data_IF_709694025183
#
_entry.id   IF_709694025183
#
_cell.length_a   1.000
_cell.length_b   1.000
_cell.length_c   1.000
_cell.angle_alpha   90.00
_cell.angle_beta   90.00
_cell.angle_gamma   90.00
#
_symmetry.space_group_name_H-M   'P 1'
#
loop_
_entity.id
_entity.type
_entity.pdbx_description
1 polymer ?
#
# COMPACT_ATOMS: atom_id res chain seq x y z
N UNK A 1 0.11 -23.04 8.36
CA UNK A 1 -0.70 -22.02 7.24
C UNK A 1 -1.64 -20.98 7.50
N UNK A 2 -2.63 -21.05 8.44
CA UNK A 2 -3.44 -20.45 8.86
C UNK A 2 -3.09 -19.14 9.35
N UNK A 3 -1.72 -19.49 10.12
CA UNK A 3 -1.17 -18.37 11.75
C UNK A 3 -0.13 -17.46 10.50
N UNK A 4 0.12 -18.44 9.60
CA UNK A 4 1.49 -17.53 8.74
C UNK A 4 0.55 -16.56 7.83
N UNK A 5 -0.27 -17.18 7.13
CA UNK A 5 -0.96 -16.38 7.09
C UNK A 5 -1.79 -14.82 7.09
N UNK A 6 -2.16 -14.83 8.83
CA UNK A 6 -2.47 -13.69 9.52
C UNK A 6 -1.09 -13.01 9.83
N UNK A 7 -0.09 -12.98 10.12
CA UNK A 7 1.12 -12.33 10.56
C UNK A 7 1.54 -11.74 9.48
N UNK A 8 1.16 -12.43 8.14
CA UNK A 8 1.47 -11.51 7.12
C UNK A 8 0.73 -10.61 6.37
N UNK A 9 -0.69 -10.54 7.21
CA UNK A 9 -1.78 -9.78 7.16
C UNK A 9 -1.58 -7.95 8.20
N UNK A 10 -0.68 -8.33 8.69
CA UNK A 10 -0.28 -7.57 10.16
C UNK A 10 1.19 -7.19 10.46
N UNK A 11 1.13 -6.05 9.27
CA UNK A 11 2.93 -5.62 9.20
C UNK A 11 2.89 -4.21 9.77
N UNK A 12 2.35 -3.41 9.45
CA UNK A 12 1.60 -2.29 10.27
C UNK A 12 1.82 -1.94 11.82
N UNK A 13 2.46 -1.26 12.14
CA UNK A 13 2.70 -1.02 13.63
C UNK A 13 1.72 -0.47 14.52
N UNK A 14 1.35 -0.81 15.88
CA UNK A 14 0.29 -0.21 16.86
C UNK A 14 0.30 1.02 17.11
N UNK A 15 0.31 2.21 15.88
CA UNK A 15 0.95 3.59 16.09
C UNK A 15 -0.18 4.31 15.32
N UNK A 16 -0.11 5.70 15.48
CA UNK A 16 -0.77 6.17 14.73
C UNK A 16 -0.65 6.27 13.08
N UNK A 17 -1.81 6.60 12.25
CA UNK A 17 -1.71 6.28 10.71
C UNK A 17 -0.41 7.26 9.99
N UNK A 18 -0.30 8.45 10.83
CA UNK A 18 0.78 8.88 10.18
C UNK A 18 1.72 8.21 10.25
N UNK A 19 2.19 7.52 11.47
CA UNK A 19 3.62 6.86 11.77
C UNK A 19 3.77 5.31 10.52
N UNK A 20 2.33 4.78 10.59
CA UNK A 20 2.38 3.86 9.76
C UNK A 20 2.86 3.85 8.67
N UNK A 21 2.20 5.24 7.48
CA UNK A 21 2.21 5.44 6.59
C UNK A 21 3.73 5.93 6.51
N UNK A 22 4.78 6.32 7.42
CA UNK A 22 6.44 6.59 7.30
C UNK A 22 6.51 5.17 7.70
N UNK A 23 6.17 4.23 8.25
CA UNK A 23 7.02 2.67 8.15
C UNK A 23 6.43 2.17 6.77
N UNK A 24 5.66 2.22 6.10
CA UNK A 24 5.70 1.61 4.57
C UNK A 24 6.01 2.17 4.29
N UNK A 25 6.28 3.58 3.95
CA UNK A 25 7.48 4.48 3.07
C UNK A 25 8.92 3.73 3.56
N UNK A 26 9.25 3.28 4.16
CA UNK A 26 10.27 3.26 4.66
C UNK A 26 10.97 1.97 3.64
N UNK A 27 10.06 1.11 3.79
CA UNK A 27 10.34 -0.06 2.77
C UNK A 27 10.93 0.42 1.35
N UNK A 28 10.09 1.49 0.66
CA UNK A 28 10.45 1.61 -0.61
C UNK A 28 11.42 2.23 -0.50
N UNK A 29 12.60 3.21 0.98
CA UNK A 29 13.97 3.56 0.62
C UNK A 29 14.79 2.57 0.14
N UNK A 30 14.37 1.32 0.62
CA UNK A 30 15.42 0.16 0.77
C UNK A 30 15.26 -0.67 -0.61
N UNK A 31 14.24 -0.61 -1.40
CA UNK A 31 13.84 -0.92 -2.00
C UNK A 31 13.08 -2.57 -1.69
N UNK A 32 12.63 -2.67 -1.14
CA UNK A 32 11.62 -3.94 -1.22
C UNK A 32 10.53 -3.33 -0.85
N UNK A 33 10.22 -3.34 -2.35
CA UNK A 33 8.76 -3.38 -3.44
C UNK A 33 7.63 -4.06 -2.71
N UNK A 34 8.51 -5.67 -2.66
CA UNK A 34 6.98 -6.56 -1.48
C UNK A 34 6.42 -6.21 -0.46
N UNK A 35 7.54 -5.83 0.40
CA UNK A 35 6.69 -5.63 1.53
C UNK A 35 6.25 -4.48 1.60
N UNK A 36 6.63 -3.21 0.62
CA UNK A 36 6.05 -2.17 0.85
C UNK A 36 4.58 -2.44 0.36
N UNK A 37 4.17 -2.76 -1.13
CA UNK A 37 3.31 -3.41 -1.00
C UNK A 37 1.93 -4.18 0.04
N UNK A 38 2.52 -4.82 0.76
CA UNK A 38 1.95 -5.24 1.70
C UNK A 38 1.58 -3.96 3.11
N UNK A 39 2.14 -3.37 3.12
CA UNK A 39 2.22 -2.73 4.08
C UNK A 39 1.08 -1.42 3.39
N UNK A 40 1.19 -0.85 2.34
CA UNK A 40 0.76 0.39 1.88
C UNK A 40 -0.88 -0.61 1.68
N UNK A 41 -1.02 -1.83 1.35
CA UNK A 41 -2.55 -2.28 1.36
C UNK A 41 -3.12 -2.56 2.86
N UNK A 42 -2.40 -2.82 3.77
CA UNK A 42 -3.00 -2.73 5.26
C UNK A 42 -3.00 -1.38 5.60
N UNK A 43 -2.63 -0.48 4.99
CA UNK A 43 -3.00 0.87 5.51
C UNK A 43 -4.16 0.92 4.85
N UNK A 44 -4.10 1.27 3.29
CA UNK A 44 -5.59 1.59 3.42
C UNK A 44 -6.79 0.83 3.42
N UNK A 45 -6.45 -0.28 3.69
CA UNK A 45 -7.67 -1.59 4.27
C UNK A 45 -8.08 -1.10 6.13
N UNK A 46 -6.79 -0.82 6.89
CA UNK A 46 -7.23 -0.14 8.30
C UNK A 46 -7.49 1.32 8.36
N UNK A 47 -7.29 2.08 7.45
CA UNK A 47 -7.42 3.57 7.61
C UNK A 47 -7.76 4.22 6.19
N UNK A 48 -9.22 3.73 6.08
CA UNK A 48 -9.50 3.88 4.36
C UNK A 48 -10.09 5.82 4.05
N UNK A 49 -10.11 6.07 5.08
CA UNK A 49 -10.65 7.25 5.32
C UNK A 49 -9.99 8.33 5.91
N UNK A 50 -8.65 8.26 5.92
CA UNK A 50 -7.22 9.24 6.29
C UNK A 50 -6.91 9.90 5.08
N UNK A 51 -6.39 10.79 5.31
CA UNK A 51 -5.73 11.81 4.20
C UNK A 51 -5.11 11.40 3.35
N UNK A 52 -4.19 10.23 3.73
CA UNK A 52 -3.25 9.70 3.02
C UNK A 52 -3.03 8.67 2.48
N UNK A 53 -4.74 8.11 2.72
CA UNK A 53 -5.16 6.88 1.79
C UNK A 53 -4.96 6.71 0.50
N UNK A 54 -5.70 7.42 -0.34
CA UNK A 54 -5.36 8.15 -1.47
C UNK A 54 -3.54 7.80 -1.93
N UNK A 55 -2.69 8.70 -1.35
CA UNK A 55 -1.63 8.31 -1.58
C UNK A 55 -0.96 7.23 -1.12
N UNK A 56 -1.47 6.20 -0.10
CA UNK A 56 -1.09 5.11 -0.09
C UNK A 56 -1.38 4.18 -1.21
N UNK A 57 -2.57 4.02 -1.49
CA UNK A 57 -3.10 3.62 -2.80
C UNK A 57 -2.35 3.54 -3.60
N UNK A 58 -2.06 4.87 -4.30
CA UNK A 58 -1.37 5.15 -5.50
C UNK A 58 0.23 4.27 -5.20
N UNK A 59 0.52 4.37 -4.05
CA UNK A 59 1.83 3.94 -3.91
C UNK A 59 1.59 2.07 -4.04
N UNK A 60 0.94 1.48 -3.03
CA UNK A 60 0.63 -0.10 -3.83
C UNK A 60 0.87 -0.06 -5.03
N UNK A 61 0.44 0.66 -5.86
CA UNK A 61 -0.22 0.71 -7.41
C UNK A 61 1.25 0.76 -7.93
N UNK A 62 2.04 1.75 -7.53
CA UNK A 62 3.82 2.00 -7.65
C UNK A 62 4.46 0.57 -7.62
N UNK A 63 4.85 0.17 -6.25
CA UNK A 63 5.10 -1.12 -6.10
C UNK A 63 4.56 -2.23 -7.07
N UNK A 64 3.63 -2.42 -7.37
CA UNK A 64 3.83 -3.50 -9.16
C UNK A 64 4.60 -2.89 -9.98
N UNK A 65 3.98 -1.64 -10.19
CA UNK A 65 4.95 -1.27 -11.55
C UNK A 65 6.47 -1.22 -11.75
N UNK A 66 6.69 -0.88 -10.76
CA UNK A 66 8.25 -1.04 -10.47
C UNK A 66 8.60 -2.33 -10.42
N UNK A 67 7.78 -3.09 -10.13
CA UNK A 67 8.84 -4.46 -10.62
C UNK A 67 8.10 -5.10 -11.66
N UNK A 68 7.01 -4.25 -12.74
CA UNK A 68 6.88 -4.71 -13.58
C UNK A 68 5.39 -5.61 -14.01
N UNK A 69 4.91 -5.78 -12.67
CA UNK A 69 3.75 -6.30 -13.06
C UNK A 69 2.54 -5.44 -13.35
N UNK A 70 2.61 -5.01 -14.89
CA UNK A 70 1.26 -4.36 -15.06
C UNK A 70 0.20 -4.48 -15.04
N UNK A 71 -0.59 -5.53 -15.14
CA UNK A 71 -2.15 -5.99 -14.30
C UNK A 71 -2.26 -5.63 -13.06
N UNK A 72 -1.52 -6.23 -12.64
CA UNK A 72 -1.68 -5.75 -11.32
C UNK A 72 -1.24 -4.39 -10.74
N UNK A 73 -0.88 -3.18 -11.23
CA UNK A 73 -0.36 -2.15 -11.18
C UNK A 73 -2.11 -1.41 -11.73
N UNK A 74 -2.33 -2.07 -12.95
CA UNK A 74 -3.18 -1.06 -13.29
C UNK A 74 -4.70 -1.31 -12.75
N UNK A 75 -4.94 -2.76 -12.08
CA UNK A 75 -6.00 -2.95 -11.30
C UNK A 75 -6.03 -2.18 -10.18
N UNK A 76 -5.17 -2.06 -9.74
CA UNK A 76 -4.78 -1.17 -8.10
C UNK A 76 -4.86 0.44 -8.46
N UNK A 77 -4.39 0.92 -9.75
CA UNK A 77 -4.70 2.43 -10.61
C UNK A 77 -5.77 2.41 -9.98
N UNK A 78 -6.71 2.02 -11.04
CA UNK A 78 -8.19 1.76 -10.95
C UNK A 78 -8.92 1.94 -9.67
N UNK A 79 -8.54 1.18 -8.65
CA UNK A 79 -9.37 1.21 -7.57
C UNK A 79 -8.95 2.43 -6.95
N UNK A 80 -7.22 3.15 -7.00
CA UNK A 80 -7.43 4.02 -6.69
C UNK A 80 -8.21 5.54 -7.11
N UNK A 81 -8.44 5.65 -8.61
CA UNK A 81 -8.96 6.48 -9.52
C UNK A 81 -10.47 5.98 -8.83
N UNK A 82 -11.32 4.98 -8.56
CA UNK A 82 -12.55 4.79 -8.20
C UNK A 82 -12.72 5.34 -6.93
N UNK A 83 -11.90 5.17 -5.86
CA UNK A 83 -12.15 5.49 -4.35
C UNK A 83 -11.33 6.97 -3.86
N UNK A 84 -10.47 7.23 -4.70
CA UNK A 84 -9.81 8.53 -4.07
C UNK A 84 -9.84 9.37 -4.92
N UNK A 85 -10.58 9.10 -7.01
CA UNK A 85 -10.45 10.10 -7.87
C UNK A 85 -9.02 10.25 -7.96
N UNK A 86 -7.68 9.39 -7.84
CA UNK A 86 -6.18 9.75 -8.07
C UNK A 86 -6.24 9.63 -9.58
N UNK A 87 -5.03 10.50 -10.13
CA UNK A 87 -5.24 10.68 -11.22
C UNK A 87 -3.75 10.61 -11.69
N UNK A 88 -3.50 9.50 -13.04
CA UNK A 88 -2.12 9.08 -13.51
C UNK A 88 -0.91 10.86 -14.39
N UNK A 89 0.14 11.19 -13.43
CA UNK A 89 0.19 11.99 -14.39
C UNK A 89 1.93 11.61 -15.20
#
# INVERSE_FOLDING_TARGET
MTENFESEKNILPNTSPEKQYEFATSFLKVGDYSTAERAFREFVITNPEHKLAGNAQYWYAETFRIRQLYTDAATAYLEGYRKYKLTIK
#
